data_IF_905104079821
#
_entry.id   IF_905104079821
#
_cell.length_a   1.000
_cell.length_b   1.000
_cell.length_c   1.000
_cell.angle_alpha   90.00
_cell.angle_beta   90.00
_cell.angle_gamma   90.00
#
_symmetry.space_group_name_H-M   'P 1'
#
loop_
_entity.id
_entity.type
_entity.pdbx_description
1 polymer ?
#
# COMPACT_ATOMS: atom_id res chain seq x y z
N UNK A 1 -14.86 5.58 -5.89
CA UNK A 1 -13.77 6.30 -5.84
C UNK A 1 -12.25 5.63 -6.09
N UNK A 2 -12.03 5.99 -7.25
CA UNK A 2 -10.77 5.28 -7.59
C UNK A 2 -9.43 5.58 -7.54
N UNK A 3 -8.68 5.27 -6.22
CA UNK A 3 -7.24 5.72 -5.78
C UNK A 3 -5.85 5.06 -6.41
N UNK A 4 -5.56 6.01 -7.41
CA UNK A 4 -4.33 5.42 -7.96
C UNK A 4 -3.50 5.57 -7.35
N UNK A 5 -2.01 4.67 -7.30
CA UNK A 5 -0.64 4.51 -6.85
C UNK A 5 0.56 4.43 -7.46
N UNK A 6 1.39 5.45 -6.97
CA UNK A 6 2.59 5.45 -7.81
C UNK A 6 3.48 5.73 -6.60
N UNK A 7 4.78 4.92 -6.91
CA UNK A 7 6.08 5.35 -6.17
C UNK A 7 7.10 4.05 -6.52
N UNK A 8 7.99 3.77 -5.72
CA UNK A 8 8.55 2.55 -5.74
C UNK A 8 8.79 2.07 -4.60
N UNK A 9 8.88 0.65 -4.49
CA UNK A 9 8.17 -0.12 -3.52
C UNK A 9 9.24 -1.44 -3.76
N UNK A 10 10.11 -1.30 -2.67
CA UNK A 10 11.15 -2.73 -3.19
C UNK A 10 11.56 -3.37 -1.54
N UNK A 11 11.70 -4.80 -1.95
CA UNK A 11 11.93 -5.13 -0.59
C UNK A 11 13.70 -6.06 -0.70
N UNK A 12 15.09 -5.63 0.30
CA UNK A 12 16.11 -6.02 0.10
C UNK A 12 16.36 -7.04 1.03
N UNK A 13 16.96 -8.30 0.16
CA UNK A 13 17.07 -9.13 0.82
C UNK A 13 19.19 -8.97 1.38
N UNK A 14 19.34 -10.02 2.59
CA UNK A 14 20.58 -9.95 2.53
C UNK A 14 21.68 -10.49 1.99
N UNK A 15 21.08 -11.33 1.06
CA UNK A 15 21.82 -12.67 -0.40
C UNK A 15 21.97 -11.28 -1.20
N UNK A 16 21.33 -10.01 -1.05
CA UNK A 16 21.40 -8.97 -2.55
C UNK A 16 20.42 -9.25 -3.03
N UNK A 17 19.64 -10.22 -3.01
CA UNK A 17 17.90 -9.99 -3.89
C UNK A 17 17.16 -9.19 -3.55
N UNK A 18 16.67 -8.29 -5.01
CA UNK A 18 15.77 -7.67 -4.43
C UNK A 18 14.77 -7.99 -5.45
N UNK A 19 13.51 -7.32 -4.54
CA UNK A 19 12.13 -7.72 -4.81
C UNK A 19 11.45 -6.55 -5.53
N UNK A 20 11.33 -5.67 -6.52
CA UNK A 20 10.57 -4.83 -6.97
C UNK A 20 8.93 -4.92 -6.57
N UNK A 21 8.28 -4.25 -6.48
CA UNK A 21 6.74 -4.29 -6.12
C UNK A 21 6.09 -3.28 -6.63
N UNK A 22 5.18 -3.77 -7.65
CA UNK A 22 4.38 -2.86 -8.30
C UNK A 22 3.05 -3.34 -7.05
N UNK A 23 1.80 -1.68 -7.80
CA UNK A 23 1.19 -0.92 -7.25
C UNK A 23 -0.33 -1.56 -7.60
N UNK A 24 -1.45 -2.22 -6.85
CA UNK A 24 -2.95 -2.64 -7.19
C UNK A 24 -3.58 -1.12 -7.39
N UNK A 25 -4.59 -1.30 -8.29
CA UNK A 25 -5.06 -0.43 -7.82
C UNK A 25 -6.35 -0.78 -6.59
N UNK A 26 -7.03 1.07 -6.03
CA UNK A 26 -7.68 0.57 -4.63
C UNK A 26 -8.96 1.44 -4.76
N UNK A 27 -10.21 0.79 -4.38
CA UNK A 27 -11.51 1.78 -4.72
C UNK A 27 -12.06 2.01 -3.31
N UNK A 28 -12.99 3.07 -3.08
CA UNK A 28 -13.60 2.97 -1.72
C UNK A 28 -14.70 3.29 -2.84
N UNK A 29 -15.69 2.22 -2.11
CA UNK A 29 -17.08 2.08 -2.20
C UNK A 29 -18.07 2.76 -1.26
N UNK A 30 -19.09 2.94 -1.64
CA UNK A 30 -20.19 3.16 -0.70
C UNK A 30 -19.80 4.45 0.11
N UNK A 31 -19.25 5.69 -0.90
CA UNK A 31 -18.33 6.84 -0.05
C UNK A 31 -19.69 7.83 0.60
N UNK A 32 -20.81 7.44 -0.12
CA UNK A 32 -22.05 8.35 0.35
C UNK A 32 -22.81 7.25 0.86
N UNK A 33 -23.68 6.50 0.42
CA UNK A 33 -24.52 5.44 0.55
C UNK A 33 -24.01 3.91 1.01
N UNK A 34 -24.83 3.84 2.35
CA UNK A 34 -23.98 2.53 3.26
C UNK A 34 -23.08 2.36 4.09
N UNK A 35 -22.30 1.11 4.19
CA UNK A 35 -20.88 0.83 4.86
C UNK A 35 -19.56 0.72 3.30
N UNK A 36 -19.13 2.49 4.10
CA UNK A 36 -18.04 2.96 3.51
C UNK A 36 -16.81 1.25 3.69
N UNK A 37 -16.17 0.78 2.59
CA UNK A 37 -15.43 -0.45 2.69
C UNK A 37 -14.34 0.09 1.62
N UNK A 38 -13.07 -0.42 1.84
CA UNK A 38 -11.85 -0.25 0.45
C UNK A 38 -11.45 -1.62 -0.04
N UNK A 39 -11.82 -1.19 -1.08
CA UNK A 39 -11.63 -2.86 -1.88
C UNK A 39 -10.03 -2.34 -3.06
N UNK A 40 -9.25 -3.85 -3.08
CA UNK A 40 -8.28 -3.81 -3.57
C UNK A 40 -8.53 -4.79 -4.92
N UNK A 41 -8.08 -3.82 -5.94
CA UNK A 41 -8.62 -4.53 -7.63
C UNK A 41 -7.30 -3.97 -8.33
N UNK A 42 -7.42 -4.95 -9.52
CA UNK A 42 -6.50 -4.90 -10.67
C UNK A 42 -5.50 -5.80 -10.51
N UNK A 43 -4.57 -5.58 -11.02
CA UNK A 43 -2.90 -7.20 -10.61
C UNK A 43 -2.20 -6.08 -10.53
N UNK A 44 -1.18 -6.91 -9.55
CA UNK A 44 -0.29 -6.68 -8.80
C UNK A 44 0.99 -7.48 -9.26
N UNK A 45 2.34 -6.98 -9.50
CA UNK A 45 3.43 -7.48 -10.07
C UNK A 45 4.52 -7.24 -8.57
N UNK A 46 4.91 -8.41 -8.60
CA UNK A 46 6.33 -8.46 -7.85
C UNK A 46 7.25 -9.18 -8.94
N UNK A 47 8.54 -8.47 -9.07
CA UNK A 47 9.76 -8.59 -10.01
C UNK A 47 10.91 -9.00 -9.10
N UNK A 48 11.60 -9.90 -9.31
CA UNK A 48 12.73 -10.57 -8.66
C UNK A 48 13.80 -10.67 -10.34
N UNK A 49 14.32 -9.81 -10.83
CA UNK A 49 14.93 -9.31 -12.17
C UNK A 49 16.36 -10.41 -11.81
N UNK A 50 17.00 -11.08 -10.98
CA UNK A 50 18.36 -11.27 -10.75
C UNK A 50 18.12 -12.97 -10.60
N UNK A 51 16.79 -13.09 -10.70
CA UNK A 51 16.96 -14.95 -9.97
C UNK A 51 15.76 -14.95 -11.49
N UNK A 52 15.14 -14.15 -12.36
CA UNK A 52 14.47 -14.09 -13.49
C UNK A 52 12.78 -14.90 -12.84
N UNK A 53 12.42 -14.58 -11.90
CA UNK A 53 11.42 -14.76 -11.66
C UNK A 53 10.28 -12.91 -11.42
N UNK A 54 8.79 -13.60 -11.64
CA UNK A 54 7.97 -12.91 -11.21
C UNK A 54 6.81 -13.48 -10.71
N UNK A 55 6.28 -12.78 -9.51
CA UNK A 55 4.45 -12.72 -9.34
C UNK A 55 3.60 -12.04 -9.64
N UNK A 56 2.59 -12.91 -10.53
CA UNK A 56 1.29 -11.47 -10.64
C UNK A 56 0.01 -11.85 -9.94
N UNK A 57 -0.34 -11.28 -9.03
CA UNK A 57 -1.50 -11.48 -8.71
C UNK A 57 -2.65 -10.38 -9.35
N UNK A 58 -3.68 -11.22 -9.32
CA UNK A 58 -5.04 -10.80 -9.81
C UNK A 58 -6.01 -10.62 -8.47
N UNK A 59 -6.57 -8.96 -8.30
CA UNK A 59 -7.54 -8.61 -7.35
C UNK A 59 -9.09 -8.89 -7.81
N UNK A 60 -9.91 -9.02 -7.51
CA UNK A 60 -11.47 -9.68 -7.90
C UNK A 60 -11.24 -10.20 -9.45
N UNK A 61 -10.87 -11.16 -9.33
CA UNK A 61 -10.90 -11.46 -11.28
C UNK A 61 -11.81 -11.23 -12.08
N UNK A 62 -11.58 -10.62 -12.92
CA UNK A 62 -13.18 -10.74 -13.99
C UNK A 62 -13.94 -12.10 -14.21
N UNK A 63 -15.25 -11.90 -14.45
CA UNK A 63 -15.63 -13.01 -15.00
C UNK A 63 -16.23 -14.31 -13.99
N UNK A 64 -15.36 -14.04 -12.82
CA UNK A 64 -15.43 -14.86 -11.28
C UNK A 64 -16.69 -13.99 -10.50
N UNK A 65 -17.91 -14.66 -9.95
CA UNK A 65 -18.96 -14.45 -9.67
C UNK A 65 -18.99 -15.42 -8.26
N UNK A 66 -19.49 -14.72 -7.01
CA UNK A 66 -19.90 -15.09 -6.17
C UNK A 66 -18.60 -15.61 -4.80
N UNK A 67 -17.28 -14.80 -5.43
CA UNK A 67 -16.35 -14.80 -4.92
C UNK A 67 -16.45 -14.04 -3.67
N UNK A 68 -15.56 -14.03 -1.69
CA UNK A 68 -15.42 -13.63 -1.10
C UNK A 68 -14.89 -11.67 -1.41
N UNK A 69 -15.31 -11.02 -0.17
CA UNK A 69 -14.62 -9.75 -0.42
C UNK A 69 -12.97 -10.03 -0.89
N UNK A 70 -11.96 -9.40 -1.06
CA UNK A 70 -10.29 -9.56 -1.21
C UNK A 70 -9.77 -10.51 -1.41
N UNK A 71 -10.30 -11.14 -2.37
CA UNK A 71 -10.53 -12.93 -2.84
C UNK A 71 -9.05 -12.10 -4.11
N UNK A 72 -7.85 -12.62 -3.94
CA UNK A 72 -7.09 -12.57 -5.27
C UNK A 72 -6.43 -14.24 -5.40
N UNK A 73 -6.66 -14.34 -6.91
CA UNK A 73 -5.65 -15.51 -7.46
C UNK A 73 -4.16 -14.93 -7.83
N UNK A 74 -3.49 -15.64 -7.97
CA UNK A 74 -1.78 -15.72 -8.57
C UNK A 74 -1.33 -16.98 -9.39
N UNK A 75 -0.19 -16.23 -9.86
CA UNK A 75 0.80 -16.95 -10.60
C UNK A 75 2.60 -16.43 -10.21
N UNK A 76 3.42 -17.61 -9.70
CA UNK A 76 4.73 -17.36 -9.40
C UNK A 76 5.02 -18.11 -11.22
N UNK A 77 6.23 -17.35 -11.76
CA UNK A 77 6.56 -18.01 -13.16
C UNK A 77 7.84 -17.65 -12.96
N UNK A 78 8.32 -17.97 -14.10
CA UNK A 78 10.08 -17.63 -14.80
C UNK A 78 9.63 -16.56 -15.42
N UNK A 79 10.48 -15.31 -15.69
CA UNK A 79 10.61 -14.64 -16.28
C UNK A 79 11.73 -13.87 -16.97
N UNK A 80 12.17 -13.25 -18.05
CA UNK A 80 13.17 -12.56 -18.66
C UNK A 80 13.08 -11.49 -18.85
N UNK A 81 13.93 -10.53 -18.10
CA UNK A 81 14.45 -9.32 -17.76
C UNK A 81 14.52 -8.82 -18.64
N UNK A 82 15.15 -8.87 -19.80
CA UNK A 82 14.61 -8.00 -21.31
C UNK A 82 13.82 -8.33 -21.72
N UNK A 83 12.24 -8.94 -21.52
CA UNK A 83 11.20 -8.88 -22.32
C UNK A 83 10.24 -8.80 -21.38
N UNK A 84 10.23 -7.41 -20.69
CA UNK A 84 8.83 -7.26 -19.45
C UNK A 84 7.81 -7.23 -19.56
N UNK A 85 7.44 -7.29 -21.09
CA UNK A 85 5.78 -7.90 -21.50
C UNK A 85 5.40 -9.09 -21.75
N UNK A 86 6.02 -9.63 -21.77
CA UNK A 86 5.60 -11.32 -22.05
C UNK A 86 4.18 -11.86 -20.93
N UNK A 87 3.77 -12.19 -21.41
CA UNK A 87 2.48 -13.28 -20.28
C UNK A 87 2.51 -14.50 -20.57
N UNK A 88 2.94 -15.34 -19.32
CA UNK A 88 3.17 -16.94 -19.45
C UNK A 88 1.89 -16.96 -18.84
N UNK A 89 0.74 -17.56 -19.33
CA UNK A 89 0.29 -18.33 -18.95
C UNK A 89 0.26 -19.84 -18.08
N UNK A 90 1.50 -19.32 -16.86
CA UNK A 90 1.15 -20.98 -15.77
C UNK A 90 0.38 -20.04 -14.83
N UNK A 91 -0.53 -21.27 -14.26
CA UNK A 91 -1.11 -21.13 -12.96
C UNK A 91 -0.32 -22.33 -12.43
N UNK A 92 0.19 -21.60 -11.04
CA UNK A 92 0.80 -22.27 -9.91
C UNK A 92 0.00 -22.73 -9.12
N UNK A 93 -1.11 -24.26 -9.72
CA UNK A 93 -2.24 -24.54 -8.92
C UNK A 93 -1.95 -25.07 -8.06
N UNK A 94 -1.41 -25.03 -6.62
CA UNK A 94 -0.37 -25.41 -5.59
C UNK A 94 -1.70 -26.09 -4.61
N UNK A 95 -1.63 -27.35 -5.07
CA UNK A 95 -2.28 -28.72 -4.73
C UNK A 95 -3.34 -28.56 -2.95
N UNK A 96 -3.66 -27.54 -2.78
CA UNK A 96 -4.42 -27.09 -1.64
C UNK A 96 -3.83 -26.69 -0.53
N UNK A 97 -2.31 -26.43 -0.64
CA UNK A 97 -1.60 -26.27 0.33
C UNK A 97 -2.32 -24.80 1.14
N UNK A 98 -2.05 -24.42 2.47
CA UNK A 98 -2.28 -23.20 2.89
C UNK A 98 -1.01 -22.25 3.13
N UNK A 99 -0.63 -21.43 2.14
CA UNK A 99 0.55 -20.64 2.85
C UNK A 99 0.58 -19.60 4.02
N UNK A 100 -0.16 -19.04 3.84
CA UNK A 100 -0.23 -18.06 4.73
C UNK A 100 -1.55 -18.08 4.95
N UNK A 101 -2.28 -17.31 6.96
CA UNK A 101 -3.41 -17.43 6.86
C UNK A 101 -3.15 -16.66 8.33
N UNK A 102 -4.03 -15.23 7.81
CA UNK A 102 -3.84 -13.71 8.47
C UNK A 102 -4.24 -13.96 10.08
N UNK A 103 -5.01 -15.08 10.42
CA UNK A 103 -5.81 -15.81 11.64
C UNK A 103 -4.88 -16.05 12.58
N UNK A 104 -4.21 -16.72 11.67
CA UNK A 104 -2.98 -17.97 12.95
C UNK A 104 -1.60 -17.06 12.88
N UNK A 105 -1.09 -16.03 12.45
CA UNK A 105 0.02 -15.58 12.80
C UNK A 105 -0.05 -14.49 13.89
N UNK A 106 1.35 -14.44 14.37
CA UNK A 106 1.72 -13.30 15.90
C UNK A 106 1.43 -12.14 14.57
N UNK A 107 1.11 -10.68 14.83
CA UNK A 107 1.15 -9.54 14.72
C UNK A 107 2.45 -9.53 14.69
N UNK A 108 3.21 -8.93 14.15
CA UNK A 108 4.22 -8.13 14.70
C UNK A 108 3.89 -6.70 14.89
N UNK A 109 4.71 -6.20 16.23
CA UNK A 109 4.29 -5.32 17.29
C UNK A 109 4.98 -3.75 16.82
N UNK A 110 4.73 -2.79 16.30
CA UNK A 110 5.51 -1.65 15.76
C UNK A 110 6.36 -1.19 17.56
N UNK A 111 7.57 -1.47 16.69
CA UNK A 111 8.71 -0.58 17.99
C UNK A 111 8.68 1.04 17.81
N UNK A 112 8.12 1.53 18.84
CA UNK A 112 8.38 3.12 18.85
C UNK A 112 9.79 3.16 19.04
N UNK A 113 10.89 4.38 18.14
CA UNK A 113 12.04 4.72 18.99
C UNK A 113 11.48 5.27 20.65
N UNK A 114 12.68 5.51 21.16
CA UNK A 114 12.23 5.91 22.33
C UNK A 114 12.41 7.92 22.77
N UNK A 115 13.15 8.25 21.57
CA UNK A 115 12.72 9.27 21.37
C UNK A 115 12.47 9.58 19.83
N UNK A 116 10.84 10.52 20.32
CA UNK A 116 10.64 10.51 18.65
C UNK A 116 11.32 11.92 18.39
N UNK A 117 12.01 12.39 16.88
CA UNK A 117 11.78 13.49 16.42
C UNK A 117 10.42 14.37 16.51
N UNK A 118 11.18 15.51 16.53
CA UNK A 118 10.18 16.56 16.53
C UNK A 118 9.06 16.46 15.31
N UNK A 119 9.55 16.05 13.82
CA UNK A 119 8.77 16.13 13.02
C UNK A 119 7.51 14.50 12.98
N UNK A 120 8.10 13.67 13.81
CA UNK A 120 7.43 12.64 14.24
C UNK A 120 5.44 12.98 14.38
N UNK A 121 4.91 12.17 13.45
CA UNK A 121 3.79 12.39 12.59
C UNK A 121 2.69 12.45 14.02
N UNK A 122 3.51 11.55 14.93
CA UNK A 122 2.36 11.01 16.63
C UNK A 122 2.96 12.53 17.26
N UNK A 123 3.48 13.48 17.41
CA UNK A 123 3.49 14.61 17.92
C UNK A 123 2.84 15.80 17.24
N UNK A 124 1.83 15.10 15.98
CA UNK A 124 0.67 16.31 15.50
C UNK A 124 -0.31 16.55 16.38
N UNK A 125 -0.26 18.26 16.61
CA UNK A 125 -1.48 18.56 17.86
C UNK A 125 -2.96 18.70 17.26
N UNK A 126 -3.12 18.52 15.50
CA UNK A 126 -4.38 18.34 15.17
C UNK A 126 -4.90 17.01 15.19
N UNK A 127 -4.04 15.88 15.03
CA UNK A 127 -4.20 14.48 15.50
C UNK A 127 -4.18 14.30 16.64
N UNK A 128 -3.68 14.85 17.59
CA UNK A 128 -4.17 14.33 18.86
C UNK A 128 -5.19 14.86 19.76
N UNK A 129 -5.85 16.04 18.93
CA UNK A 129 -6.80 16.61 19.47
C UNK A 129 -7.91 16.00 18.96
N UNK A 130 -8.21 15.23 17.97
CA UNK A 130 -8.74 14.40 16.85
C UNK A 130 -9.16 13.37 18.02
N UNK A 131 -7.70 12.94 18.52
CA UNK A 131 -7.92 11.41 19.14
C UNK A 131 -8.14 11.67 20.44
N UNK A 132 -8.58 12.75 20.58
CA UNK A 132 -9.25 13.43 21.65
C UNK A 132 -10.92 13.70 21.68
N UNK A 133 -11.23 13.70 20.03
CA UNK A 133 -12.51 14.00 19.62
C UNK A 133 -13.03 15.63 19.96
N UNK A 134 -11.91 16.37 20.18
CA UNK A 134 -12.10 17.69 19.98
C UNK A 134 -11.97 18.39 19.03
N UNK A 135 -13.10 18.08 18.03
CA UNK A 135 -12.57 18.36 16.74
C UNK A 135 -12.61 20.38 16.33
N UNK A 136 -13.11 20.97 17.15
CA UNK A 136 -12.95 22.10 17.02
C UNK A 136 -11.19 22.78 17.13
N UNK A 137 -10.93 21.85 17.78
CA UNK A 137 -9.44 22.14 18.01
C UNK A 137 -8.46 21.43 17.34
N UNK A 138 -8.95 20.35 16.89
CA UNK A 138 -8.24 19.95 15.17
C UNK A 138 -8.14 20.54 14.48
N UNK A 139 -9.39 21.09 13.93
CA UNK A 139 -9.71 21.90 12.78
C UNK A 139 -8.85 22.96 12.72
N UNK A 140 -8.97 23.68 14.37
CA UNK A 140 -7.96 25.22 13.95
C UNK A 140 -6.41 24.94 13.83
N UNK A 141 -5.89 23.42 14.66
CA UNK A 141 -4.47 23.47 14.75
C UNK A 141 -3.91 22.67 12.73
N UNK A 142 -5.43 22.32 12.19
CA UNK A 142 -4.87 21.72 10.89
C UNK A 142 -4.25 22.96 10.15
N UNK A 143 -5.83 23.69 10.15
CA UNK A 143 -5.57 25.47 9.70
C UNK A 143 -4.35 26.39 9.83
N UNK A 144 -3.40 26.21 11.09
CA UNK A 144 -2.48 26.86 11.69
C UNK A 144 -1.33 26.30 10.88
N UNK A 145 -1.31 24.57 11.17
CA UNK A 145 0.09 23.78 10.18
C UNK A 145 -0.12 23.98 8.82
N UNK A 146 -1.59 23.84 8.24
CA UNK A 146 -1.19 24.16 6.63
C UNK A 146 -0.75 25.80 6.36
N UNK A 147 -1.18 26.73 7.04
CA UNK A 147 -1.10 28.09 6.72
C UNK A 147 0.58 28.51 6.99
N UNK A 148 1.74 27.70 8.06
CA UNK A 148 2.59 27.84 8.20
C UNK A 148 3.48 26.98 7.08
N UNK A 149 3.21 25.97 6.89
CA UNK A 149 3.21 25.17 5.06
C UNK A 149 3.52 25.74 4.09
N UNK A 150 2.49 26.22 3.90
CA UNK A 150 2.29 27.29 2.60
C UNK A 150 3.43 28.78 2.53
N UNK A 151 3.34 29.26 4.11
CA UNK A 151 4.48 29.86 3.88
C UNK A 151 5.96 29.74 3.81
N UNK A 152 5.88 28.49 4.55
CA UNK A 152 7.66 28.30 4.76
C UNK A 152 7.89 27.89 3.09
N UNK A 153 6.75 27.18 2.18
CA UNK A 153 6.93 26.27 0.78
C UNK A 153 7.03 27.99 0.41
N UNK A 154 6.32 29.27 -0.29
CA UNK A 154 6.52 30.60 -0.39
C UNK A 154 8.12 31.18 -0.66
N UNK A 155 8.43 30.88 0.66
CA UNK A 155 9.76 31.71 1.28
C UNK A 155 10.45 29.92 0.72
N UNK A 156 10.92 29.28 0.70
CA UNK A 156 11.75 28.33 -0.47
C UNK A 156 11.22 28.43 -1.87
N UNK A 157 11.02 29.03 -3.04
CA UNK A 157 10.25 29.51 -3.59
C UNK A 157 11.16 30.34 -4.34
N UNK A 158 11.43 31.60 -3.33
CA UNK A 158 12.16 32.91 -3.21
C UNK A 158 13.62 32.65 -3.09
N UNK A 159 13.78 31.67 -2.24
CA UNK A 159 15.37 31.44 -2.46
C UNK A 159 16.13 30.69 -3.31
N UNK A 160 14.78 30.17 -4.35
CA UNK A 160 15.39 29.31 -5.43
C UNK A 160 16.07 30.68 -6.77
#
# INVERSE_FOLDING_TARGET
>A
MNLPSHGLREVSFKDGTTIEIGFPDNRINNLFWGDMHHEVLGSQLFVDARNGLRARLQFSPPGRKGLPSDYFEGVIERFDPAKPRGGGAGGVDDRGVRYWDFRTFSKATSSSPPALLPSDSRLRPDRNALVEKNIKLAQAEKLRLEEEQRQQRKLREQKK
#
